data_IF_316771191193
#
_entry.id   IF_316771191193
#
_cell.length_a   1.000
_cell.length_b   1.000
_cell.length_c   1.000
_cell.angle_alpha   90.00
_cell.angle_beta   90.00
_cell.angle_gamma   90.00
#
_symmetry.space_group_name_H-M   'P 1'
#
loop_
_entity.id
_entity.type
_entity.pdbx_description
1 polymer ?
#
# COMPACT_ATOMS: atom_id res chain seq x y z
N UNK A 1 4.82 89.06 -27.37
CA UNK A 1 5.57 88.36 -27.20
C UNK A 1 5.62 87.61 -26.47
N UNK A 2 5.16 86.57 -25.28
CA UNK A 2 5.20 85.84 -24.50
C UNK A 2 6.48 84.72 -24.41
N UNK A 3 6.69 84.99 -23.39
CA UNK A 3 8.07 83.95 -23.14
C UNK A 3 8.15 82.49 -23.22
N UNK A 4 8.81 82.17 -23.88
CA UNK A 4 9.12 80.05 -23.83
C UNK A 4 8.25 79.36 -22.61
N UNK A 5 7.82 78.47 -22.49
CA UNK A 5 7.61 78.23 -21.56
C UNK A 5 9.18 77.10 -20.49
N UNK A 6 8.86 76.85 -19.84
CA UNK A 6 9.63 75.93 -18.91
C UNK A 6 9.61 74.17 -18.32
N UNK A 7 10.62 73.52 -18.51
CA UNK A 7 10.61 72.92 -17.62
C UNK A 7 10.25 70.85 -18.11
N UNK A 8 11.58 70.59 -17.35
CA UNK A 8 11.49 68.62 -17.30
C UNK A 8 11.96 68.11 -18.39
N UNK A 9 13.36 67.35 -18.48
CA UNK A 9 13.49 66.32 -18.08
C UNK A 9 13.33 65.10 -18.79
N UNK A 10 15.03 64.44 -19.27
CA UNK A 10 15.53 63.72 -19.82
C UNK A 10 14.61 62.27 -19.49
N UNK A 11 13.87 61.59 -20.37
CA UNK A 11 13.41 60.30 -20.40
C UNK A 11 14.37 59.22 -21.07
N UNK A 12 15.29 58.75 -20.11
CA UNK A 12 15.80 57.92 -20.27
C UNK A 12 15.35 56.36 -20.66
N UNK A 13 14.98 56.27 -21.75
CA UNK A 13 14.13 55.04 -21.54
C UNK A 13 15.26 53.65 -21.71
N UNK A 14 15.26 53.58 -20.53
CA UNK A 14 16.04 52.41 -20.57
C UNK A 14 15.84 50.65 -20.64
N UNK A 15 15.56 50.69 -21.62
CA UNK A 15 15.52 49.37 -22.15
C UNK A 15 15.90 48.11 -21.17
N UNK A 16 15.68 47.48 -19.96
CA UNK A 16 15.80 46.56 -19.22
C UNK A 16 15.55 45.52 -19.88
N UNK A 17 16.81 44.75 -20.21
CA UNK A 17 16.18 42.82 -20.97
C UNK A 17 16.21 41.98 -19.89
N UNK A 18 14.67 42.08 -20.17
CA UNK A 18 13.58 40.98 -19.45
C UNK A 18 14.43 39.65 -19.77
N UNK A 19 14.91 39.38 -19.08
CA UNK A 19 15.72 38.34 -18.70
C UNK A 19 14.39 36.50 -19.08
N UNK A 20 14.54 36.23 -20.10
CA UNK A 20 14.04 35.29 -20.38
C UNK A 20 14.41 34.35 -20.41
N UNK A 21 13.40 33.57 -18.74
CA UNK A 21 13.69 32.52 -17.96
C UNK A 21 13.52 31.39 -19.33
N UNK A 22 14.46 30.47 -19.88
CA UNK A 22 14.30 29.12 -20.74
C UNK A 22 13.29 28.27 -20.69
N UNK A 23 12.53 28.16 -19.54
CA UNK A 23 11.48 27.17 -19.18
C UNK A 23 10.33 27.84 -19.45
N UNK A 24 9.94 28.90 -20.39
CA UNK A 24 8.88 29.31 -21.14
C UNK A 24 8.68 29.21 -22.84
N UNK A 25 9.92 28.30 -23.11
CA UNK A 25 9.62 28.01 -24.65
C UNK A 25 9.07 26.15 -24.50
N UNK A 26 8.70 25.91 -23.63
CA UNK A 26 8.04 24.08 -23.66
C UNK A 26 6.96 24.35 -24.89
N UNK A 27 7.17 23.79 -26.04
CA UNK A 27 6.22 23.74 -26.90
C UNK A 27 5.88 22.25 -26.83
N UNK A 28 4.53 22.07 -26.20
CA UNK A 28 4.26 20.23 -25.97
C UNK A 28 3.93 19.35 -27.31
N UNK A 29 3.55 20.16 -28.51
CA UNK A 29 3.10 19.43 -30.12
C UNK A 29 4.88 19.32 -30.30
N UNK A 30 5.93 20.48 -30.57
CA UNK A 30 7.17 19.88 -31.19
C UNK A 30 7.65 18.64 -29.83
N UNK A 31 7.56 18.26 -28.76
CA UNK A 31 7.85 18.02 -27.76
C UNK A 31 6.73 15.96 -28.45
N UNK A 32 5.76 16.14 -28.46
CA UNK A 32 5.13 14.77 -28.56
C UNK A 32 5.49 14.55 -30.73
N UNK A 33 5.92 15.72 -31.31
CA UNK A 33 6.70 14.84 -32.32
C UNK A 33 7.92 14.43 -32.59
N UNK A 34 8.78 14.83 -31.87
CA UNK A 34 9.86 14.82 -31.47
C UNK A 34 10.20 13.10 -30.69
N UNK A 35 9.42 13.10 -29.58
CA UNK A 35 8.65 11.85 -28.92
C UNK A 35 8.02 11.23 -29.32
N UNK A 36 8.04 9.99 -30.11
CA UNK A 36 6.74 9.30 -30.75
C UNK A 36 6.57 8.42 -29.40
N UNK A 37 5.62 9.50 -28.05
CA UNK A 37 4.94 8.83 -27.67
C UNK A 37 4.25 7.58 -27.65
N UNK A 38 4.31 6.48 -27.94
CA UNK A 38 3.45 5.24 -27.69
C UNK A 38 2.28 6.12 -27.19
N UNK A 39 0.53 5.58 -28.51
CA UNK A 39 -0.54 5.48 -28.17
C UNK A 39 -0.83 5.05 -26.32
N UNK A 40 -1.04 5.98 -25.37
CA UNK A 40 -1.17 5.64 -24.14
C UNK A 40 -2.67 5.02 -24.26
N UNK A 41 -2.70 3.72 -23.69
CA UNK A 41 -3.73 3.02 -23.30
C UNK A 41 -4.54 4.01 -21.99
N UNK A 42 -5.86 4.98 -22.21
CA UNK A 42 -6.52 5.06 -21.01
C UNK A 42 -7.17 4.62 -20.28
N UNK A 43 -7.81 3.44 -21.61
CA UNK A 43 -9.08 2.31 -20.67
C UNK A 43 -7.64 1.98 -19.58
N UNK A 44 -6.87 0.94 -20.22
CA UNK A 44 -5.63 0.28 -19.59
C UNK A 44 -4.99 0.92 -18.49
N UNK A 45 -4.76 2.02 -18.22
CA UNK A 45 -4.69 2.78 -16.85
C UNK A 45 -5.59 3.30 -15.89
N UNK A 46 -7.08 3.60 -16.56
CA UNK A 46 -8.51 3.19 -15.61
C UNK A 46 -8.34 1.99 -14.83
N UNK A 47 -8.14 0.99 -15.65
CA UNK A 47 -8.35 -0.37 -15.33
C UNK A 47 -7.27 -0.83 -14.02
N UNK A 48 -6.23 -0.38 -14.40
CA UNK A 48 -5.02 -0.16 -13.29
C UNK A 48 -5.32 0.35 -12.28
N UNK A 49 -5.83 1.56 -11.97
CA UNK A 49 -6.10 2.50 -10.46
C UNK A 49 -7.08 1.29 -9.93
N UNK A 50 -8.27 1.03 -10.81
CA UNK A 50 -8.94 0.25 -10.15
C UNK A 50 -9.06 -0.45 -9.65
N UNK A 51 -7.90 -1.83 -9.90
CA UNK A 51 -7.68 -3.02 -9.33
C UNK A 51 -6.32 -2.61 -8.22
N UNK A 52 -5.42 -1.46 -8.33
CA UNK A 52 -4.84 -0.87 -7.07
C UNK A 52 -5.91 -0.65 -6.13
N UNK A 53 -6.95 -0.22 -6.25
CA UNK A 53 -8.26 0.13 -5.11
C UNK A 53 -8.58 -1.11 -4.34
N UNK A 54 -8.95 -2.26 -5.60
CA UNK A 54 -9.24 -3.36 -5.08
C UNK A 54 -8.56 -3.97 -4.15
N UNK A 55 -7.30 -4.17 -4.53
CA UNK A 55 -6.25 -5.00 -3.80
C UNK A 55 -5.85 -4.67 -2.60
N UNK A 56 -5.90 -3.02 -2.65
CA UNK A 56 -5.56 -2.58 -1.21
C UNK A 56 -6.62 -2.43 -0.08
N UNK A 57 -8.18 -2.97 -1.22
CA UNK A 57 -9.43 -3.00 -0.12
C UNK A 57 -9.50 -4.49 0.55
N UNK A 58 -8.86 -4.81 -0.58
CA UNK A 58 -8.97 -6.82 0.02
C UNK A 58 -8.04 -6.70 1.15
N UNK A 59 -6.03 -6.45 0.61
CA UNK A 59 -5.77 -6.22 1.79
C UNK A 59 -6.13 -5.61 3.24
N UNK A 60 -6.44 -4.75 2.97
CA UNK A 60 -7.21 -4.13 4.26
C UNK A 60 -7.89 -5.18 5.14
N UNK A 61 -9.10 -5.78 3.88
CA UNK A 61 -10.44 -6.52 4.82
C UNK A 61 -9.61 -7.31 5.26
N UNK A 62 -8.62 -8.22 4.63
CA UNK A 62 -7.98 -9.31 5.18
C UNK A 62 -7.34 -9.09 6.50
N UNK A 63 -6.16 -7.67 6.51
CA UNK A 63 -6.36 -7.32 7.81
C UNK A 63 -6.76 -7.34 9.18
N UNK A 64 -8.43 -6.66 8.90
CA UNK A 64 -9.30 -6.82 9.65
C UNK A 64 -9.84 -8.02 10.12
N UNK A 65 -10.19 -8.92 9.35
CA UNK A 65 -10.32 -10.13 9.44
C UNK A 65 -9.49 -11.13 10.56
N UNK A 66 -8.25 -10.49 10.03
CA UNK A 66 -6.86 -11.33 10.88
C UNK A 66 -7.10 -10.65 12.12
N UNK A 67 -7.35 -9.60 12.52
CA UNK A 67 -7.20 -8.44 13.71
C UNK A 67 -8.89 -9.25 14.54
N UNK A 68 -9.79 -9.48 13.89
CA UNK A 68 -10.71 -9.76 14.52
C UNK A 68 -10.96 -11.54 14.92
N UNK A 69 -10.07 -11.80 14.23
CA UNK A 69 -9.55 -13.51 14.28
C UNK A 69 -9.17 -13.29 15.72
N UNK A 70 -7.80 -12.71 15.72
CA UNK A 70 -7.11 -13.11 16.86
C UNK A 70 -7.62 -12.42 17.92
N UNK A 71 -8.07 -11.30 18.03
CA UNK A 71 -9.11 -10.56 19.47
C UNK A 71 -10.44 -12.17 20.04
N UNK A 72 -10.70 -12.74 18.92
CA UNK A 72 -11.06 -13.68 19.37
C UNK A 72 -10.34 -14.84 20.14
N UNK A 73 -9.73 -15.09 19.73
CA UNK A 73 -8.79 -16.22 19.96
C UNK A 73 -8.10 -15.88 21.56
N UNK A 74 -8.02 -14.74 21.97
CA UNK A 74 -7.27 -14.27 22.59
C UNK A 74 -8.47 -13.84 23.74
N UNK A 75 -9.43 -14.00 24.04
CA UNK A 75 -10.50 -14.39 24.38
C UNK A 75 -11.35 -15.63 24.61
N UNK A 76 -11.06 -16.32 23.75
CA UNK A 76 -11.23 -17.92 24.05
C UNK A 76 -10.18 -18.44 25.14
N UNK A 77 -8.69 -18.16 24.91
CA UNK A 77 -7.74 -18.56 25.42
C UNK A 77 -8.34 -18.01 27.14
N UNK A 78 -8.70 -16.38 27.63
CA UNK A 78 -8.85 -16.31 28.84
C UNK A 78 -9.77 -16.38 29.20
N UNK A 79 -10.74 -17.23 28.16
CA UNK A 79 -12.21 -18.32 28.81
C UNK A 79 -11.71 -19.72 29.56
N UNK A 80 -10.52 -20.08 28.90
CA UNK A 80 -10.12 -21.42 29.43
C UNK A 80 -9.23 -21.52 30.26
N UNK A 81 -8.44 -20.90 30.80
CA UNK A 81 -7.72 -19.84 31.67
C UNK A 81 -8.38 -20.14 32.96
N UNK A 82 -10.05 -19.34 32.64
CA UNK A 82 -10.76 -19.15 33.84
C UNK A 82 -11.46 -20.52 34.29
N UNK A 83 -11.56 -21.02 33.19
CA UNK A 83 -12.06 -22.52 33.14
C UNK A 83 -11.08 -23.81 33.90
N UNK A 84 -10.17 -23.59 33.82
CA UNK A 84 -8.63 -24.28 34.13
C UNK A 84 -8.85 -23.93 35.62
N UNK A 85 -8.79 -22.79 35.79
CA UNK A 85 -8.72 -22.46 37.25
C UNK A 85 -9.80 -22.95 38.13
N UNK A 86 -11.00 -22.59 37.80
CA UNK A 86 -12.14 -23.26 38.36
C UNK A 86 -11.81 -24.64 38.63
N UNK A 87 -11.50 -25.47 37.84
CA UNK A 87 -11.35 -26.72 37.92
C UNK A 87 -10.82 -26.88 39.14
N UNK A 88 -9.51 -26.40 38.80
CA UNK A 88 -8.52 -26.67 39.69
C UNK A 88 -9.02 -25.92 42.07
N UNK A 89 -9.42 -25.54 41.59
CA UNK A 89 -9.27 -24.78 43.12
C UNK A 89 -9.49 -25.88 44.41
N UNK A 90 -10.10 -27.15 43.95
CA UNK A 90 -10.18 -28.15 45.22
C UNK A 90 -8.75 -28.10 45.41
N UNK A 91 -7.72 -28.15 44.34
CA UNK A 91 -6.17 -28.63 45.03
C UNK A 91 -5.60 -27.43 46.29
N UNK A 92 -6.35 -26.26 46.76
CA UNK A 92 -6.34 -25.50 47.21
C UNK A 92 -6.67 -25.22 48.29
N UNK A 93 -8.36 -25.54 48.30
CA UNK A 93 -9.49 -25.70 49.53
C UNK A 93 -9.72 -26.79 49.41
N UNK A 94 -9.46 -28.03 49.27
CA UNK A 94 -9.60 -29.57 49.38
C UNK A 94 -8.97 -29.71 50.95
N UNK A 95 -10.06 -30.50 51.44
CA UNK A 95 -9.31 -31.83 52.91
C UNK A 95 -8.49 -32.84 51.94
N UNK A 96 -6.81 -32.75 52.00
CA UNK A 96 -6.14 -33.30 51.02
C UNK A 96 -4.83 -33.17 52.00
N UNK A 97 -3.97 -34.62 51.99
CA UNK A 97 -2.48 -34.69 52.60
C UNK A 97 -1.76 -33.25 51.60
N UNK A 98 -0.62 -33.08 52.47
CA UNK A 98 0.69 -31.84 51.65
C UNK A 98 1.20 -32.26 50.93
N UNK A 99 1.08 -34.17 51.04
CA UNK A 99 2.10 -34.32 49.49
C UNK A 99 1.22 -34.28 48.25
N UNK A 100 -0.15 -34.62 47.98
CA UNK A 100 -1.41 -34.59 47.56
C UNK A 100 -1.52 -33.16 46.66
N UNK A 101 -1.58 -31.97 47.54
CA UNK A 101 -1.50 -30.82 47.31
C UNK A 101 -0.32 -30.73 46.73
N UNK A 102 1.21 -30.97 46.82
CA UNK A 102 2.18 -30.65 46.05
C UNK A 102 2.30 -31.39 44.44
N UNK A 103 1.65 -32.24 44.46
CA UNK A 103 1.54 -33.21 43.09
C UNK A 103 0.39 -32.56 42.66
N UNK A 104 -0.69 -32.38 42.65
CA UNK A 104 -1.42 -31.70 42.12
C UNK A 104 -1.05 -30.33 41.85
N UNK A 105 -0.61 -29.49 42.70
CA UNK A 105 -0.16 -27.92 42.34
C UNK A 105 0.85 -28.41 41.42
N UNK A 106 2.10 -28.87 41.12
CA UNK A 106 2.76 -29.58 40.67
C UNK A 106 2.19 -29.79 39.11
N UNK A 107 1.34 -30.60 38.91
CA UNK A 107 0.51 -30.87 37.85
C UNK A 107 -0.17 -29.85 37.36
N UNK A 108 -1.12 -28.81 37.54
CA UNK A 108 -1.54 -27.84 37.76
C UNK A 108 -0.43 -26.73 37.16
N UNK A 109 0.56 -26.44 37.82
CA UNK A 109 1.85 -25.35 36.91
C UNK A 109 2.32 -25.85 35.54
N UNK A 110 2.24 -26.99 35.30
CA UNK A 110 2.88 -27.51 34.37
C UNK A 110 1.79 -27.86 33.38
N UNK A 111 0.63 -28.00 33.31
CA UNK A 111 -0.56 -27.95 32.53
C UNK A 111 -0.93 -25.99 32.05
N UNK A 112 -0.63 -25.17 32.87
CA UNK A 112 -1.07 -24.06 33.25
C UNK A 112 0.50 -23.15 31.83
N UNK A 113 1.46 -24.23 31.97
CA UNK A 113 2.87 -23.48 31.11
C UNK A 113 2.63 -24.27 29.55
N UNK A 114 2.08 -25.30 29.65
CA UNK A 114 1.92 -25.68 28.43
C UNK A 114 0.96 -25.15 27.64
N UNK A 115 -0.63 -25.14 27.90
CA UNK A 115 -1.70 -24.04 27.58
C UNK A 115 -1.02 -22.78 27.35
N UNK A 116 -0.23 -22.26 28.08
CA UNK A 116 -0.01 -20.60 28.09
C UNK A 116 1.51 -20.73 26.75
N UNK A 117 2.03 -21.50 26.99
CA UNK A 117 3.16 -21.65 25.18
C UNK A 117 1.92 -22.26 23.90
N UNK A 118 1.54 -23.47 23.96
CA UNK A 118 0.50 -23.31 22.96
C UNK A 118 -0.41 -21.93 22.26
N UNK A 119 -0.80 -21.29 23.37
CA UNK A 119 -2.03 -19.97 23.23
C UNK A 119 -0.96 -19.26 22.41
N UNK A 120 0.44 -19.17 22.85
CA UNK A 120 1.37 -18.04 22.77
C UNK A 120 1.73 -17.93 21.42
N UNK A 121 2.25 -19.55 20.86
CA UNK A 121 2.16 -19.71 19.23
C UNK A 121 1.19 -19.55 18.58
N UNK A 122 0.05 -20.35 18.74
CA UNK A 122 -1.04 -20.18 18.11
C UNK A 122 -1.26 -18.55 17.58
N UNK A 123 -1.54 -17.65 18.70
CA UNK A 123 -1.52 -16.43 18.51
C UNK A 123 -0.77 -15.43 17.50
N UNK A 124 1.23 -16.35 17.71
CA UNK A 124 1.87 -15.66 16.68
C UNK A 124 1.77 -16.40 15.35
N UNK A 125 1.09 -17.14 14.65
CA UNK A 125 0.97 -18.02 13.78
C UNK A 125 0.03 -17.28 13.38
N UNK A 126 -1.23 -17.02 13.91
CA UNK A 126 -2.29 -16.18 13.06
C UNK A 126 -1.44 -14.96 12.90
N UNK A 127 -1.16 -13.91 13.43
CA UNK A 127 -0.23 -12.91 13.00
C UNK A 127 0.54 -13.35 11.88
N UNK A 128 1.07 -14.21 11.75
CA UNK A 128 2.24 -14.84 10.51
C UNK A 128 1.28 -14.86 9.18
N UNK A 129 0.04 -15.44 9.59
CA UNK A 129 -0.58 -15.95 8.13
C UNK A 129 -1.32 -15.05 7.79
N UNK A 130 -1.68 -13.85 8.88
CA UNK A 130 -2.76 -12.52 8.49
C UNK A 130 -1.34 -11.95 7.76
N UNK A 131 -0.32 -11.47 7.53
CA UNK A 131 0.79 -11.18 7.21
C UNK A 131 1.35 -11.79 5.88
N UNK A 132 1.39 -12.72 5.63
CA UNK A 132 1.75 -13.23 4.46
C UNK A 132 0.98 -13.16 3.41
N UNK A 133 -0.90 -13.40 4.35
CA UNK A 133 -1.67 -13.39 2.79
C UNK A 133 -1.92 -11.90 2.76
N UNK A 134 -1.66 -10.90 3.64
CA UNK A 134 -1.85 -8.89 3.15
C UNK A 134 -0.56 -8.73 2.51
N UNK A 135 0.72 -9.30 2.16
CA UNK A 135 1.77 -9.33 2.00
C UNK A 135 1.51 -10.20 0.46
N UNK A 136 0.89 -11.15 -0.11
CA UNK A 136 0.57 -11.90 -1.46
C UNK A 136 -0.35 -11.00 -2.12
N UNK A 137 -1.48 -10.27 -1.75
CA UNK A 137 -2.19 -10.16 -2.50
C UNK A 137 -1.83 -8.78 -2.71
N UNK A 138 -0.15 -7.62 -2.28
CA UNK A 138 0.04 -6.70 -2.59
C UNK A 138 1.09 -7.07 -3.85
N UNK A 139 2.11 -8.00 -2.99
CA UNK A 139 2.82 -8.76 -3.89
C UNK A 139 2.21 -9.28 -5.29
N UNK A 140 1.41 -9.94 -5.57
CA UNK A 140 0.38 -10.55 -6.66
C UNK A 140 0.37 -8.66 -7.14
N UNK A 141 -0.41 -8.19 -6.95
CA UNK A 141 -0.76 -6.70 -7.63
C UNK A 141 0.12 -6.15 -8.27
N UNK A 142 1.91 -5.85 -7.08
CA UNK A 142 2.82 -5.17 -8.18
C UNK A 142 3.18 -6.05 -9.25
N UNK A 143 3.38 -7.28 -9.04
CA UNK A 143 3.76 -8.77 -10.48
C UNK A 143 2.09 -7.78 -11.17
N UNK A 144 1.10 -8.19 -11.16
CA UNK A 144 0.02 -7.55 -12.19
C UNK A 144 0.11 -6.12 -12.87
N UNK A 145 0.32 -5.36 -12.17
CA UNK A 145 1.01 -3.87 -12.31
C UNK A 145 1.86 -3.64 -13.31
N UNK A 146 3.13 -4.64 -13.34
CA UNK A 146 4.53 -4.57 -13.77
C UNK A 146 4.05 -5.22 -15.50
N UNK A 147 3.38 -6.40 -15.38
CA UNK A 147 2.96 -6.88 -16.75
C UNK A 147 1.55 -5.91 -17.53
N UNK A 148 0.66 -5.36 -16.68
CA UNK A 148 -0.13 -4.18 -17.19
C UNK A 148 0.56 -3.15 -17.96
N UNK A 149 1.65 -2.52 -17.19
CA UNK A 149 2.32 -1.38 -17.60
C UNK A 149 3.20 -1.86 -19.26
N UNK A 150 4.03 -3.11 -19.26
CA UNK A 150 4.71 -3.50 -20.20
C UNK A 150 3.74 -4.21 -21.46
N UNK A 151 2.17 -4.20 -21.25
CA UNK A 151 1.45 -4.21 -22.30
C UNK A 151 0.98 -2.73 -22.56
N UNK A 152 0.73 -1.87 -22.25
CA UNK A 152 0.24 -0.50 -22.49
C UNK A 152 1.38 0.13 -23.33
N UNK A 153 2.84 -0.36 -23.20
CA UNK A 153 3.53 0.08 -24.48
C UNK A 153 3.11 -0.22 -25.79
N UNK A 154 2.45 0.59 -26.54
CA UNK A 154 2.40 0.22 -27.69
C UNK A 154 3.16 0.34 -28.89
N UNK A 155 4.16 -0.75 -29.65
CA UNK A 155 4.81 -0.32 -30.44
C UNK A 155 4.67 0.45 -31.52
N UNK A 156 5.51 1.04 -31.92
CA UNK A 156 4.89 2.55 -33.08
C UNK A 156 4.21 1.79 -34.18
N UNK A 157 3.20 1.97 -34.98
CA UNK A 157 2.86 1.66 -35.86
C UNK A 157 3.66 1.70 -37.57
N UNK A 158 3.90 0.49 -37.92
CA UNK A 158 4.39 0.66 -38.79
C UNK A 158 4.00 1.47 -39.93
N UNK A 159 5.16 2.45 -40.50
CA UNK A 159 4.60 3.43 -41.42
C UNK A 159 3.77 2.92 -42.98
N UNK A 160 2.68 3.50 -42.68
CA UNK A 160 2.10 3.14 -43.88
C UNK A 160 3.08 3.63 -45.32
N UNK A 161 3.25 2.25 -45.97
CA UNK A 161 4.20 2.10 -46.77
C UNK A 161 3.40 3.21 -48.03
N UNK A 162 4.08 4.42 -48.42
CA UNK A 162 3.55 5.82 -49.44
C UNK A 162 3.43 4.80 -50.76
N UNK A 163 2.28 4.77 -51.48
CA UNK A 163 2.12 4.35 -52.29
C UNK A 163 2.67 5.76 -53.41
N UNK A 164 3.14 4.76 -54.10
CA UNK A 164 4.19 5.79 -54.85
C UNK A 164 2.52 6.54 -55.99
N UNK A 165 3.15 7.71 -56.55
CA UNK A 165 1.98 8.24 -57.15
C UNK A 165 2.29 7.82 -58.51
N UNK A 166 1.51 7.22 -59.59
CA UNK A 166 0.28 6.83 -60.69
C UNK A 166 1.31 7.84 -61.23
N UNK A 167 2.51 7.40 -62.29
CA UNK A 167 2.39 8.53 -63.44
C UNK A 167 1.86 8.17 -64.34
N UNK A 168 0.11 8.85 -64.82
CA UNK A 168 -0.19 9.58 -66.09
C UNK A 168 -0.17 10.85 -66.33
#
# INVERSE_FOLDING_TARGET
>A
MPLRQAARETGTETKRPMYKMPFTDFDPARFMADFKIPAFDAEGAMALHRKNVEAITAAGQTAFEGAGAFMRRQGELAREAVEASAANMNVFFGDASFEDKAERGAAFARGAWDSAVAGAGELADMSARTGREVFGLIDKRVREAMDETAAMVVPPAKPAEKAAPAKS
#
